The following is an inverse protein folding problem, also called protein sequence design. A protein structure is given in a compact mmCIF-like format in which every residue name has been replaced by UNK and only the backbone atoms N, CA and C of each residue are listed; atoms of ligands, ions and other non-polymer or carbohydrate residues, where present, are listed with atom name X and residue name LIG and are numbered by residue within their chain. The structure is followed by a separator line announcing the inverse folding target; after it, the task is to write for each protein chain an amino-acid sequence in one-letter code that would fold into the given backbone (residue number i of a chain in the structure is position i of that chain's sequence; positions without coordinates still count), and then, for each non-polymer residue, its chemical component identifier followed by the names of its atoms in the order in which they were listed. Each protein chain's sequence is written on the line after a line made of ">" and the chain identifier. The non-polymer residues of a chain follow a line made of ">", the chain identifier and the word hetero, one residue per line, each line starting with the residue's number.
data_IF_996668394194
#
_entry.id   IF_996668394194
#
_cell.length_a   1.000
_cell.length_b   1.000
_cell.length_c   1.000
_cell.angle_alpha   90.00
_cell.angle_beta   90.00
_cell.angle_gamma   90.00
#
_symmetry.space_group_name_H-M   'P 1'
#
loop_
_entity.id
_entity.type
_entity.pdbx_description
1 polymer ?
#
# COMPACT_ATOMS: atom_id res chain seq x y z
N UNK A 1 -40.35 -23.29 30.20
CA UNK A 1 -40.49 -23.32 28.65
C UNK A 1 -39.07 -23.31 28.72
N UNK A 2 -38.08 -24.18 27.89
CA UNK A 2 -37.06 -24.11 27.58
C UNK A 2 -36.85 -23.20 25.96
N UNK A 3 -36.27 -22.14 26.40
CA UNK A 3 -36.30 -20.96 25.01
C UNK A 3 -34.58 -21.43 24.52
N UNK A 4 -33.45 -21.89 25.68
CA UNK A 4 -32.03 -22.05 25.13
C UNK A 4 -32.49 -23.07 23.79
N UNK A 5 -33.48 -24.33 23.97
CA UNK A 5 -33.56 -25.04 23.05
C UNK A 5 -34.04 -24.43 21.98
N UNK A 6 -34.92 -23.65 21.97
CA UNK A 6 -35.69 -22.70 20.84
C UNK A 6 -34.62 -22.16 19.95
N UNK A 7 -33.85 -21.52 20.86
CA UNK A 7 -32.55 -20.25 20.06
C UNK A 7 -31.64 -21.46 19.81
N UNK A 8 -31.50 -22.40 20.21
CA UNK A 8 -30.57 -23.13 19.39
C UNK A 8 -31.22 -23.69 18.04
N UNK A 9 -32.40 -24.26 17.54
CA UNK A 9 -33.28 -24.78 16.82
C UNK A 9 -33.46 -23.81 15.84
N UNK A 10 -33.73 -22.27 16.13
CA UNK A 10 -33.63 -21.44 15.19
C UNK A 10 -32.49 -21.04 14.59
N UNK A 11 -31.31 -20.86 15.06
CA UNK A 11 -29.63 -20.85 14.71
C UNK A 11 -29.30 -21.98 13.34
N UNK A 12 -29.41 -23.48 14.43
CA UNK A 12 -29.21 -24.52 13.33
C UNK A 12 -30.51 -24.28 12.17
N UNK A 13 -31.51 -24.25 12.21
CA UNK A 13 -32.46 -24.29 11.40
C UNK A 13 -31.60 -22.87 9.89
N UNK A 14 -31.53 -21.76 10.48
CA UNK A 14 -30.63 -20.76 9.81
C UNK A 14 -29.63 -21.17 8.85
N UNK A 15 -28.80 -21.71 9.27
CA UNK A 15 -27.34 -22.08 9.02
C UNK A 15 -27.69 -23.38 8.25
N UNK A 16 -28.51 -24.36 8.54
CA UNK A 16 -28.07 -25.80 8.07
C UNK A 16 -29.72 -26.35 7.24
N UNK A 17 -30.61 -25.50 7.42
CA UNK A 17 -32.40 -26.00 6.77
C UNK A 17 -32.85 -26.94 7.90
N UNK A 18 -33.60 -26.84 7.76
CA UNK A 18 -34.62 -27.97 8.07
C UNK A 18 -35.24 -29.27 7.41
N UNK A 19 -35.48 -30.87 7.44
CA UNK A 19 -35.64 -31.65 6.95
C UNK A 19 -35.79 -31.46 5.72
N UNK A 20 -37.28 -30.22 5.35
CA UNK A 20 -37.43 -30.10 4.28
C UNK A 20 -36.95 -29.34 3.64
N UNK A 21 -35.94 -28.82 3.80
CA UNK A 21 -34.90 -27.53 3.32
C UNK A 21 -35.14 -26.22 3.15
N UNK A 22 -36.05 -25.75 4.28
CA UNK A 22 -36.55 -24.60 4.65
C UNK A 22 -35.30 -24.11 5.81
N UNK A 23 -34.69 -22.58 5.65
CA UNK A 23 -34.22 -22.02 6.30
C UNK A 23 -34.44 -21.04 7.25
N UNK A 24 -35.79 -20.50 7.02
CA UNK A 24 -36.84 -20.20 8.75
C UNK A 24 -37.74 -20.95 8.87
N UNK A 25 -38.39 -20.38 10.08
CA UNK A 25 -39.14 -20.63 10.96
C UNK A 25 -40.63 -19.74 10.72
N UNK A 26 -40.93 -19.29 9.99
CA UNK A 26 -41.26 -18.01 10.45
C UNK A 26 -42.64 -17.63 11.27
N UNK A 27 -42.92 -19.23 11.62
CA UNK A 27 -44.25 -19.18 12.68
C UNK A 27 -43.58 -18.83 14.12
N UNK A 28 -42.48 -18.89 14.47
CA UNK A 28 -41.95 -18.96 15.56
C UNK A 28 -41.85 -17.13 15.66
N UNK A 29 -41.51 -16.35 14.68
CA UNK A 29 -41.34 -14.77 14.84
C UNK A 29 -42.79 -14.22 14.84
N UNK A 30 -42.48 -12.79 15.61
CA UNK A 30 -43.22 -11.83 15.18
C UNK A 30 -43.02 -11.43 13.83
N UNK A 31 -44.25 -10.34 13.61
CA UNK A 31 -44.57 -10.17 12.05
C UNK A 31 -43.34 -8.81 12.05
N UNK A 32 -43.72 -8.14 13.47
CA UNK A 32 -42.98 -6.71 13.69
C UNK A 32 -41.74 -7.28 14.36
N UNK A 33 -41.06 -8.04 14.47
CA UNK A 33 -39.58 -8.55 15.01
C UNK A 33 -38.31 -7.98 14.35
N UNK A 34 -38.06 -7.23 15.20
CA UNK A 34 -36.63 -6.34 14.55
C UNK A 34 -35.60 -7.33 14.45
N UNK A 35 -34.94 -8.02 13.36
CA UNK A 35 -33.48 -8.46 13.18
C UNK A 35 -32.11 -7.25 12.76
N UNK A 36 -31.18 -7.85 13.43
CA UNK A 36 -29.86 -6.74 13.69
C UNK A 36 -28.79 -8.10 12.98
N UNK A 37 -28.04 -8.45 11.77
CA UNK A 37 -27.48 -9.39 11.71
C UNK A 37 -26.18 -8.63 11.64
N UNK A 38 -24.85 -9.32 11.42
CA UNK A 38 -23.05 -8.63 11.03
C UNK A 38 -23.19 -8.27 10.21
N UNK A 39 -23.60 -7.83 9.14
CA UNK A 39 -23.44 -7.30 7.67
C UNK A 39 -24.01 -5.75 8.16
N UNK A 40 -23.20 -4.78 7.07
CA UNK A 40 -23.69 -3.07 7.25
C UNK A 40 -25.53 -2.82 6.50
N UNK A 41 -25.85 -3.90 5.91
CA UNK A 41 -27.19 -3.61 5.65
C UNK A 41 -28.39 -4.83 5.88
N UNK A 42 -28.19 -5.74 7.43
CA UNK A 42 -28.40 -6.42 7.75
C UNK A 42 -29.12 -5.83 9.14
N UNK A 43 -30.21 -4.68 8.46
CA UNK A 43 -31.09 -4.40 9.57
C UNK A 43 -32.36 -4.60 9.13
N UNK A 44 -33.28 -5.59 9.90
CA UNK A 44 -34.29 -5.65 9.07
C UNK A 44 -35.30 -4.41 10.34
N UNK A 45 -36.40 -4.56 9.94
CA UNK A 45 -37.28 -3.31 10.75
C UNK A 45 -38.21 -4.35 11.10
N UNK A 46 -38.68 -5.79 10.23
CA UNK A 46 -39.71 -6.54 10.47
C UNK A 46 -39.79 -7.95 10.00
N UNK A 47 -39.98 -8.99 9.49
CA UNK A 47 -39.97 -10.15 9.34
C UNK A 47 -39.91 -9.55 7.76
N UNK A 48 -40.91 -9.44 6.99
CA UNK A 48 -41.41 -9.18 5.95
C UNK A 48 -40.06 -8.96 4.98
N UNK A 49 -39.05 -7.64 5.71
CA UNK A 49 -37.78 -7.13 5.04
C UNK A 49 -36.72 -8.00 5.45
N UNK A 50 -37.02 -8.72 6.43
CA UNK A 50 -36.26 -9.61 6.19
C UNK A 50 -36.29 -11.18 5.60
N UNK A 51 -37.16 -12.04 4.84
CA UNK A 51 -37.71 -12.70 4.08
C UNK A 51 -37.28 -12.40 2.50
N UNK A 52 -37.75 -10.86 2.33
CA UNK A 52 -37.12 -10.86 1.20
C UNK A 52 -35.61 -10.84 0.43
N UNK A 53 -34.84 -10.68 1.90
CA UNK A 53 -32.91 -10.92 1.71
C UNK A 53 -32.72 -12.34 1.70
N UNK A 54 -33.50 -13.29 2.44
CA UNK A 54 -33.21 -14.48 2.87
C UNK A 54 -32.73 -15.15 1.46
N UNK A 55 -33.82 -15.76 0.63
CA UNK A 55 -33.32 -15.82 -0.37
C UNK A 55 -32.01 -16.00 -1.15
N UNK A 56 -31.74 -14.94 -1.33
CA UNK A 56 -30.49 -13.79 -2.17
C UNK A 56 -29.34 -14.83 -1.07
N UNK A 57 -29.60 -14.66 0.18
CA UNK A 57 -28.16 -15.03 1.30
C UNK A 57 -28.13 -16.71 1.07
N UNK A 58 -29.34 -17.41 0.70
CA UNK A 58 -28.92 -18.91 0.67
C UNK A 58 -28.59 -18.71 -0.91
N UNK A 59 -29.05 -18.25 -1.91
CA UNK A 59 -28.71 -18.59 -2.78
C UNK A 59 -26.65 -18.45 -2.74
N UNK A 60 -26.62 -17.20 -2.27
CA UNK A 60 -24.45 -17.08 -2.02
C UNK A 60 -24.00 -18.08 -1.29
N UNK A 61 -24.84 -18.62 -0.67
CA UNK A 61 -23.85 -19.93 0.76
C UNK A 61 -24.53 -21.21 0.34
N UNK A 62 -24.73 -21.51 -1.49
CA UNK A 62 -25.09 -22.69 -1.71
C UNK A 62 -24.07 -23.92 -1.96
N UNK A 63 -22.86 -23.54 -1.85
CA UNK A 63 -21.52 -24.38 -2.00
C UNK A 63 -20.88 -24.23 -0.75
N UNK A 64 -21.45 -23.24 0.43
CA UNK A 64 -20.93 -23.37 2.00
C UNK A 64 -21.54 -24.38 2.70
N UNK A 65 -20.90 -25.70 3.03
CA UNK A 65 -20.94 -26.24 4.19
C UNK A 65 -20.70 -26.21 5.52
N UNK A 66 -21.17 -25.36 6.38
CA UNK A 66 -20.81 -24.49 7.61
C UNK A 66 -21.21 -25.56 8.73
N UNK A 67 -20.13 -25.96 9.60
CA UNK A 67 -20.18 -26.86 10.48
C UNK A 67 -20.33 -25.84 12.16
N UNK A 68 -20.97 -26.32 12.91
CA UNK A 68 -21.12 -25.60 14.24
C UNK A 68 -19.71 -26.44 14.88
N UNK A 69 -18.86 -25.08 15.54
CA UNK A 69 -17.41 -25.44 15.65
C UNK A 69 -17.82 -25.52 17.76
N UNK A 70 -18.82 -24.43 18.02
CA UNK A 70 -19.34 -24.50 19.43
C UNK A 70 -20.36 -23.48 19.41
N UNK A 71 -21.52 -23.68 20.34
CA UNK A 71 -22.77 -22.97 20.84
C UNK A 71 -23.04 -23.37 22.28
N UNK A 72 -23.59 -22.07 22.89
CA UNK A 72 -23.85 -22.01 23.99
C UNK A 72 -24.51 -20.46 24.41
N UNK A 73 -25.85 -20.52 25.27
CA UNK A 73 -27.03 -19.54 25.57
C UNK A 73 -27.52 -19.91 27.13
N UNK A 74 -27.58 -18.96 27.25
CA UNK A 74 -28.49 -18.59 28.63
C UNK A 74 -29.51 -18.22 28.51
N UNK A 75 -30.37 -18.16 29.16
CA UNK A 75 -31.83 -17.69 29.27
C UNK A 75 -32.10 -16.43 30.77
N UNK A 76 -32.92 -15.54 31.12
CA UNK A 76 -33.11 -15.10 31.90
C UNK A 76 -34.41 -14.32 31.20
N UNK A 77 -35.55 -14.77 32.78
CA UNK A 77 -36.66 -14.28 32.39
C UNK A 77 -36.62 -12.49 32.63
N UNK A 78 -37.10 -11.85 32.30
CA UNK A 78 -37.20 -10.37 31.93
C UNK A 78 -38.41 -9.47 32.73
N UNK A 79 -39.85 -10.27 32.30
CA UNK A 79 -41.06 -9.97 32.67
C UNK A 79 -41.92 -11.57 33.37
N UNK A 80 -43.08 -11.61 33.21
CA UNK A 80 -43.46 -12.47 33.18
C UNK A 80 -44.08 -13.01 32.17
N UNK A 81 -44.06 -12.65 30.84
CA UNK A 81 -44.62 -12.77 29.10
C UNK A 81 -43.10 -12.35 28.62
N UNK A 82 -42.27 -12.25 29.29
CA UNK A 82 -40.67 -12.19 28.04
C UNK A 82 -39.28 -12.47 28.58
N UNK A 83 -38.90 -13.41 28.00
CA UNK A 83 -37.70 -14.04 28.02
C UNK A 83 -36.67 -13.15 27.33
N UNK A 84 -34.84 -13.18 28.01
CA UNK A 84 -33.89 -12.32 27.00
C UNK A 84 -32.94 -14.25 27.06
N UNK A 85 -32.79 -14.51 25.98
CA UNK A 85 -31.79 -15.32 25.80
C UNK A 85 -30.44 -14.74 24.69
N UNK A 86 -29.24 -14.94 25.57
CA UNK A 86 -28.54 -14.59 24.91
C UNK A 86 -26.89 -15.79 24.89
N UNK A 87 -26.29 -15.26 24.06
CA UNK A 87 -24.83 -16.48 23.95
C UNK A 87 -24.15 -16.16 22.74
N UNK A 88 -23.01 -17.65 22.28
CA UNK A 88 -22.62 -17.00 21.29
C UNK A 88 -22.84 -18.73 20.68
N UNK A 89 -22.32 -18.56 19.21
CA UNK A 89 -22.19 -19.51 18.16
C UNK A 89 -21.15 -19.34 17.42
N UNK A 90 -20.16 -20.29 17.50
CA UNK A 90 -19.10 -20.18 16.13
C UNK A 90 -19.34 -21.48 15.34
N UNK A 91 -19.46 -20.67 13.98
CA UNK A 91 -19.47 -21.51 12.76
C UNK A 91 -18.14 -21.45 11.98
N UNK A 92 -17.82 -22.21 10.93
CA UNK A 92 -16.79 -22.61 10.11
C UNK A 92 -16.84 -23.33 9.12
N UNK A 93 -16.55 -22.56 7.89
CA UNK A 93 -16.09 -23.74 6.88
C UNK A 93 -14.70 -23.13 6.22
N UNK A 94 -14.53 -24.36 5.40
CA UNK A 94 -13.09 -24.31 4.26
C UNK A 94 -13.29 -24.76 3.04
N UNK A 95 -13.21 -23.86 2.29
CA UNK A 95 -13.23 -24.46 0.52
C UNK A 95 -11.76 -25.96 0.75
N UNK A 96 -12.33 -26.37 -0.65
CA UNK A 96 -11.27 -27.59 -0.83
C UNK A 96 -9.96 -27.38 -1.63
N UNK A 97 -9.98 -26.06 -1.77
CA UNK A 97 -8.79 -25.69 -2.27
C UNK A 97 -7.89 -24.77 -1.00
N UNK A 98 -8.98 -24.42 -0.32
CA UNK A 98 -8.31 -23.71 1.28
C UNK A 98 -7.95 -22.36 0.38
N UNK A 99 -8.79 -21.98 -0.08
CA UNK A 99 -8.78 -20.68 -0.82
C UNK A 99 -9.53 -19.45 -0.07
N UNK A 100 -10.39 -20.19 0.45
CA UNK A 100 -11.97 -19.32 1.17
C UNK A 100 -12.10 -20.22 2.68
N UNK A 101 -11.57 -19.26 3.69
CA UNK A 101 -12.08 -19.56 4.92
C UNK A 101 -13.10 -18.86 5.66
N UNK A 102 -14.23 -19.36 6.40
CA UNK A 102 -15.25 -18.30 6.58
C UNK A 102 -14.75 -19.31 8.59
N UNK A 103 -15.07 -17.80 9.10
CA UNK A 103 -14.66 -18.20 10.79
C UNK A 103 -15.49 -16.86 11.50
N UNK A 104 -16.58 -17.55 11.89
CA UNK A 104 -17.62 -16.81 12.48
C UNK A 104 -17.69 -16.45 13.91
N UNK A 105 -16.96 -16.27 14.44
CA UNK A 105 -17.34 -16.41 16.25
C UNK A 105 -18.31 -15.48 16.60
N UNK A 106 -19.31 -15.33 16.69
CA UNK A 106 -20.58 -14.17 17.00
C UNK A 106 -21.15 -14.25 18.51
N UNK A 107 -21.91 -13.29 19.03
CA UNK A 107 -22.65 -13.27 20.21
C UNK A 107 -24.22 -12.98 19.39
N UNK A 108 -25.13 -13.89 20.38
CA UNK A 108 -26.61 -13.23 19.59
C UNK A 108 -27.23 -12.74 21.27
N UNK A 109 -28.52 -12.12 20.80
CA UNK A 109 -29.56 -11.80 21.83
C UNK A 109 -30.71 -12.14 21.19
N UNK A 110 -31.63 -13.02 21.69
CA UNK A 110 -32.98 -12.87 21.31
C UNK A 110 -33.93 -12.21 22.44
N UNK A 111 -34.97 -12.18 21.90
CA UNK A 111 -36.43 -11.63 22.68
C UNK A 111 -37.53 -12.47 22.63
N UNK A 112 -37.92 -13.32 23.58
CA UNK A 112 -39.11 -14.53 23.26
C UNK A 112 -40.20 -13.62 24.00
N UNK A 113 -41.21 -12.99 23.49
CA UNK A 113 -42.72 -12.65 24.33
C UNK A 113 -44.07 -13.39 23.92
N UNK A 114 -44.57 -13.55 25.01
CA UNK A 114 -45.91 -14.49 24.96
C UNK A 114 -47.09 -13.31 24.42
N UNK A 115 -47.04 -13.70 23.35
CA UNK A 115 -48.72 -13.07 22.49
C UNK A 115 -49.77 -13.71 22.79
N UNK A 116 -50.54 -13.52 22.31
CA UNK A 116 -52.17 -13.99 22.08
C UNK A 116 -52.24 -15.11 21.46
N UNK A 117 -51.00 -15.02 19.95
CA UNK A 117 -50.45 -16.09 19.50
C UNK A 117 -49.37 -17.30 20.03
N UNK A 118 -49.39 -17.06 21.14
CA UNK A 118 -47.75 -18.00 22.08
C UNK A 118 -47.41 -17.14 22.77
N UNK A 119 -46.03 -18.09 22.37
CA UNK A 119 -44.44 -17.16 22.63
C UNK A 119 -44.10 -17.01 20.93
N UNK A 120 -43.78 -15.99 20.73
CA UNK A 120 -42.74 -15.51 19.72
C UNK A 120 -41.57 -14.65 19.72
N UNK A 121 -40.28 -15.07 18.96
CA UNK A 121 -38.91 -13.94 18.94
C UNK A 121 -39.87 -12.64 18.37
N UNK A 122 -39.41 -11.57 18.69
CA UNK A 122 -39.56 -10.19 18.82
C UNK A 122 -38.47 -9.49 18.67
N UNK A 123 -37.26 -10.06 18.74
CA UNK A 123 -35.93 -9.24 18.24
C UNK A 123 -34.68 -10.40 18.45
N UNK A 124 -34.20 -9.98 17.72
CA UNK A 124 -32.68 -11.15 17.07
C UNK A 124 -31.34 -9.92 17.09
N UNK A 125 -30.56 -10.48 17.74
CA UNK A 125 -29.22 -9.48 17.25
C UNK A 125 -28.02 -10.29 17.62
N UNK A 126 -27.55 -10.10 15.99
CA UNK A 126 -25.77 -11.12 16.27
C UNK A 126 -25.07 -10.15 16.31
N UNK A 127 -24.01 -9.95 16.54
CA UNK A 127 -22.77 -9.51 16.63
C UNK A 127 -21.36 -10.18 16.17
N UNK A 128 -20.05 -9.74 16.04
CA UNK A 128 -19.09 -9.70 15.68
C UNK A 128 -18.09 -9.07 16.48
N UNK A 129 -17.63 -10.08 17.56
CA UNK A 129 -17.01 -9.35 18.43
C UNK A 129 -15.26 -8.52 16.89
N UNK A 130 -14.81 -7.29 17.90
CA UNK A 130 -13.60 -6.69 16.24
C UNK A 130 -12.14 -7.64 16.72
N UNK A 131 -11.76 -8.55 15.91
CA UNK A 131 -11.02 -9.52 15.01
C UNK A 131 -9.68 -8.54 15.95
N UNK A 132 -9.50 -7.84 15.95
CA UNK A 132 -8.18 -6.68 16.01
C UNK A 132 -8.31 -6.32 17.33
N UNK A 133 -9.27 -6.91 18.34
CA UNK A 133 -9.14 -6.05 19.71
C UNK A 133 -8.73 -7.09 20.34
N UNK A 134 -7.55 -6.80 21.59
CA UNK A 134 -6.73 -7.70 21.60
C UNK A 134 -7.93 -8.00 23.80
N UNK A 135 -7.38 -8.97 24.32
CA UNK A 135 -8.22 -9.48 25.66
C UNK A 135 -7.91 -8.07 26.60
N UNK A 136 -9.21 -7.51 27.34
CA UNK A 136 -8.91 -6.14 28.23
C UNK A 136 -8.76 -5.25 27.30
N UNK A 137 -8.67 -4.81 25.85
CA UNK A 137 -9.06 -3.59 25.60
C UNK A 137 -10.00 -3.08 25.09
N UNK A 138 -10.49 -1.90 25.41
CA UNK A 138 -12.25 -1.64 25.18
C UNK A 138 -12.31 -0.44 23.96
N UNK A 139 -10.96 -0.32 23.68
CA UNK A 139 -10.76 0.62 22.27
C UNK A 139 -9.75 -0.29 21.15
N UNK A 140 -10.53 -0.21 19.82
CA UNK A 140 -8.88 -0.99 18.65
C UNK A 140 -7.93 -0.01 18.78
N UNK A 141 -6.97 0.15 19.23
CA UNK A 141 -6.16 1.18 19.36
C UNK A 141 -5.19 0.03 18.30
N UNK A 142 -4.96 -1.06 18.34
CA UNK A 142 -4.12 -1.86 17.09
C UNK A 142 -4.53 -1.82 15.56
N UNK A 143 -5.64 -1.23 15.45
CA UNK A 143 -5.71 -0.66 14.22
C UNK A 143 -4.91 0.59 13.58
N UNK A 144 -5.24 1.87 14.29
CA UNK A 144 -3.97 2.87 14.24
C UNK A 144 -2.51 2.80 14.32
N UNK A 145 -2.10 1.73 14.82
CA UNK A 145 -0.93 1.48 15.13
C UNK A 145 -0.34 0.87 13.24
N UNK A 146 -0.92 -0.97 13.29
CA UNK A 146 -0.64 -1.21 11.64
C UNK A 146 -0.80 -0.20 10.88
N UNK A 147 -1.87 0.46 10.83
CA UNK A 147 -2.22 0.98 9.65
C UNK A 147 -1.06 2.07 9.58
N UNK A 148 -0.47 2.68 11.04
CA UNK A 148 1.05 3.22 10.30
C UNK A 148 2.14 2.80 10.04
N UNK A 149 2.45 1.40 10.50
CA UNK A 149 3.42 1.19 10.33
C UNK A 149 3.41 0.34 9.13
N UNK A 150 1.94 0.11 8.12
CA UNK A 150 1.90 -0.39 7.22
C UNK A 150 2.14 1.00 5.57
N UNK A 151 1.53 2.54 6.37
CA UNK A 151 1.90 3.04 6.04
C UNK A 151 3.75 3.83 5.79
N UNK A 152 3.94 3.09 7.04
CA UNK A 152 5.77 3.49 7.09
C UNK A 152 6.26 2.57 6.24
N UNK A 153 5.92 1.02 5.85
CA UNK A 153 6.47 0.38 4.67
C UNK A 153 6.07 0.48 3.70
N UNK A 154 4.84 1.39 3.44
CA UNK A 154 4.87 1.33 2.08
C UNK A 154 5.62 2.94 1.57
N UNK A 155 5.64 3.68 2.40
CA UNK A 155 6.44 4.68 2.29
C UNK A 155 7.99 4.25 2.11
N UNK A 156 8.37 3.52 3.11
CA UNK A 156 9.81 3.06 3.11
C UNK A 156 10.41 2.28 1.61
N UNK A 157 9.10 1.42 1.14
CA UNK A 157 9.27 0.87 -0.35
C UNK A 157 9.43 1.13 -1.62
N UNK A 158 8.55 2.54 -1.52
CA UNK A 158 8.51 3.40 -2.62
C UNK A 158 9.56 4.39 -2.28
N UNK A 159 10.25 4.30 -1.25
CA UNK A 159 11.60 5.33 -1.16
C UNK A 159 12.54 4.29 -1.70
N UNK A 160 12.48 3.39 -1.29
CA UNK A 160 14.02 2.24 -1.88
C UNK A 160 13.80 2.12 -3.28
N UNK A 161 12.37 1.84 -3.89
CA UNK A 161 12.29 1.58 -5.34
C UNK A 161 12.16 3.27 -6.13
N UNK A 162 12.27 4.29 -5.31
CA UNK A 162 12.98 5.15 -6.47
C UNK A 162 14.00 5.86 -6.46
N UNK A 163 14.83 5.11 -5.51
CA UNK A 163 16.45 5.86 -5.29
C UNK A 163 17.65 4.44 -6.10
N UNK A 164 18.60 4.99 -6.02
CA UNK A 164 19.91 4.23 -6.11
C UNK A 164 20.23 4.07 -4.62
N UNK A 165 20.85 2.62 -4.36
CA UNK A 165 20.56 1.91 -3.05
C UNK A 165 22.21 2.31 -2.62
N UNK A 166 23.29 3.34 -3.66
CA UNK A 166 24.40 3.83 -3.08
C UNK A 166 24.44 4.56 -3.30
N UNK A 167 24.05 5.77 -3.60
CA UNK A 167 24.18 7.39 -3.84
C UNK A 167 23.15 8.03 -2.91
N UNK A 168 21.66 7.08 -2.47
CA UNK A 168 20.77 8.16 -2.72
C UNK A 168 20.28 8.99 -3.46
N UNK A 169 20.84 9.27 -4.60
CA UNK A 169 20.21 10.05 -5.71
C UNK A 169 18.54 9.38 -5.99
N UNK A 170 18.23 9.93 -6.89
CA UNK A 170 16.71 9.21 -7.60
C UNK A 170 17.73 8.00 -8.52
N UNK A 171 16.94 6.93 -8.75
CA UNK A 171 17.23 5.94 -9.92
C UNK A 171 16.68 6.54 -11.21
N UNK A 172 17.25 5.97 -12.78
CA UNK A 172 17.02 5.99 -13.78
C UNK A 172 15.61 5.96 -14.27
N UNK A 173 14.78 5.14 -13.75
CA UNK A 173 13.30 4.63 -13.73
C UNK A 173 12.21 5.69 -13.15
N UNK A 174 13.02 6.51 -12.12
CA UNK A 174 12.14 7.50 -10.97
C UNK A 174 12.49 8.96 -12.26
N UNK A 175 14.01 9.39 -12.81
CA UNK A 175 13.94 10.25 -13.18
C UNK A 175 13.09 10.66 -14.70
N UNK A 176 13.13 9.18 -15.32
CA UNK A 176 11.77 9.24 -16.24
C UNK A 176 10.66 9.51 -16.51
N UNK A 177 9.96 8.64 -15.31
CA UNK A 177 8.60 9.68 -14.76
C UNK A 177 8.45 10.83 -14.06
N UNK A 178 9.76 11.50 -13.72
CA UNK A 178 9.70 12.58 -13.44
C UNK A 178 9.86 13.64 -14.61
N UNK A 179 10.48 13.32 -15.39
CA UNK A 179 10.54 14.26 -16.52
C UNK A 179 9.65 15.30 -17.17
N UNK A 180 8.55 14.23 -17.11
CA UNK A 180 7.18 14.33 -17.67
C UNK A 180 6.73 15.99 -17.61
N UNK A 181 7.00 15.67 -15.94
CA UNK A 181 6.60 16.86 -14.76
C UNK A 181 7.04 17.85 -14.76
N UNK A 182 8.43 18.22 -15.23
CA UNK A 182 9.69 19.26 -15.34
C UNK A 182 8.80 20.28 -16.28
N UNK A 183 8.98 21.46 -15.84
CA UNK A 183 9.07 22.65 -17.12
C UNK A 183 9.99 22.58 -18.01
N UNK A 184 9.39 22.32 -19.59
CA UNK A 184 11.20 22.21 -20.30
C UNK A 184 11.54 23.65 -20.97
N UNK A 185 11.20 24.56 -20.94
CA UNK A 185 11.36 25.71 -21.48
C UNK A 185 12.16 26.60 -20.52
N UNK A 186 13.23 26.79 -21.05
CA UNK A 186 14.82 27.02 -20.08
C UNK A 186 15.28 26.02 -19.52
N UNK A 187 14.78 24.90 -19.53
CA UNK A 187 15.51 23.67 -18.84
C UNK A 187 17.08 23.06 -19.84
N UNK A 188 17.52 22.49 -18.47
CA UNK A 188 19.42 21.82 -19.39
C UNK A 188 19.20 20.57 -18.82
N UNK A 189 19.53 19.90 -19.87
CA UNK A 189 19.64 18.54 -19.57
C UNK A 189 21.59 18.15 -20.03
N UNK A 190 21.78 17.48 -18.65
CA UNK A 190 23.32 16.86 -18.73
C UNK A 190 23.70 15.33 -18.43
N UNK A 191 24.48 14.83 -19.30
CA UNK A 191 25.17 13.64 -18.45
C UNK A 191 26.28 13.85 -18.18
N UNK A 192 26.81 13.31 -17.04
CA UNK A 192 28.05 13.18 -16.70
C UNK A 192 28.60 11.85 -16.23
N UNK A 193 29.86 11.53 -16.54
CA UNK A 193 30.98 10.38 -16.22
C UNK A 193 31.95 10.35 -15.18
N UNK A 194 32.09 9.66 -14.52
CA UNK A 194 33.86 9.81 -13.95
C UNK A 194 35.02 9.34 -14.93
N UNK A 195 35.63 9.63 -15.08
CA UNK A 195 37.02 9.40 -16.07
C UNK A 195 37.35 8.41 -15.47
N UNK A 196 37.83 7.68 -16.22
CA UNK A 196 38.61 6.57 -15.72
C UNK A 196 38.26 5.18 -14.13
N UNK A 197 36.78 5.62 -14.18
CA UNK A 197 36.28 4.58 -13.28
C UNK A 197 36.65 3.51 -12.68
N UNK A 198 36.64 2.58 -14.24
CA UNK A 198 36.93 1.11 -13.99
C UNK A 198 38.80 1.39 -13.36
N UNK A 199 39.77 2.22 -13.93
CA UNK A 199 40.95 2.31 -12.92
C UNK A 199 40.81 2.34 -11.75
N UNK A 200 40.08 3.54 -10.90
CA UNK A 200 39.72 3.58 -9.60
C UNK A 200 39.19 2.28 -8.96
N UNK A 201 38.92 1.65 -9.41
CA UNK A 201 38.17 0.45 -9.01
C UNK A 201 39.24 -0.40 -8.96
N UNK A 202 40.14 -1.08 -10.02
CA UNK A 202 40.83 -1.91 -10.07
C UNK A 202 42.29 -1.56 -9.34
N UNK A 203 42.39 -0.06 -9.10
CA UNK A 203 44.04 0.54 -8.52
C UNK A 203 43.44 0.30 -6.73
N UNK A 204 42.31 0.73 -6.16
CA UNK A 204 41.91 1.54 -4.92
C UNK A 204 41.23 -0.05 -4.39
N UNK A 205 40.88 -0.83 -5.35
CA UNK A 205 39.23 -1.06 -4.78
C UNK A 205 37.95 -0.65 -5.11
N UNK A 206 36.86 -1.66 -4.33
CA UNK A 206 35.79 -0.89 -5.00
C UNK A 206 34.95 -0.61 -4.07
N UNK A 207 35.38 -0.70 -2.74
CA UNK A 207 35.37 0.28 -1.39
C UNK A 207 35.32 1.79 -1.76
N UNK A 208 36.97 1.92 -2.18
CA UNK A 208 37.52 3.25 -2.85
C UNK A 208 36.23 4.06 -4.02
N UNK A 209 36.00 3.12 -5.24
CA UNK A 209 35.25 3.79 -5.85
C UNK A 209 33.77 4.06 -5.70
N UNK A 210 32.89 3.11 -4.66
CA UNK A 210 31.69 3.47 -3.88
C UNK A 210 32.40 4.80 -3.06
N UNK A 211 33.06 5.03 -2.68
CA UNK A 211 33.39 6.77 -1.87
C UNK A 211 33.14 7.16 -2.67
N UNK A 212 34.25 7.44 -4.19
CA UNK A 212 33.76 8.72 -4.76
C UNK A 212 32.38 8.92 -5.35
N UNK A 213 32.02 7.40 -5.46
CA UNK A 213 29.93 7.52 -6.47
C UNK A 213 29.26 8.73 -5.67
N UNK A 214 29.62 8.32 -4.04
CA UNK A 214 28.73 9.33 -3.02
C UNK A 214 28.99 10.23 -3.07
N UNK A 215 30.31 10.56 -2.93
CA UNK A 215 31.23 12.18 -2.80
C UNK A 215 30.51 13.02 -4.58
N UNK A 216 30.84 11.97 -5.15
CA UNK A 216 30.12 12.82 -6.76
C UNK A 216 28.81 12.65 -6.67
N UNK A 217 27.68 12.25 -6.21
CA UNK A 217 26.50 12.33 -5.91
C UNK A 217 26.16 13.32 -4.94
N UNK A 218 27.32 13.68 -3.77
CA UNK A 218 26.81 14.37 -3.00
C UNK A 218 27.13 16.17 -3.65
N UNK A 219 27.95 15.92 -4.49
CA UNK A 219 28.48 17.20 -5.26
C UNK A 219 27.38 18.01 -6.02
N UNK A 220 26.79 17.01 -7.26
CA UNK A 220 25.91 16.82 -8.03
C UNK A 220 24.51 17.75 -7.59
N UNK A 221 24.35 16.90 -6.02
CA UNK A 221 23.25 17.14 -5.58
C UNK A 221 23.28 18.80 -4.86
N UNK A 222 24.35 19.06 -4.50
CA UNK A 222 24.76 20.60 -3.41
C UNK A 222 24.39 21.11 -4.44
N UNK A 223 24.98 21.60 -5.80
CA UNK A 223 25.65 22.39 -6.92
C UNK A 223 23.82 22.42 -8.00
N UNK A 224 22.75 21.92 -7.64
CA UNK A 224 21.78 22.28 -8.12
C UNK A 224 20.65 22.79 -7.29
N UNK A 225 19.63 22.84 -7.44
CA UNK A 225 18.70 23.28 -6.63
C UNK A 225 17.67 21.83 -6.28
N UNK A 226 16.95 22.03 -5.16
CA UNK A 226 15.70 21.14 -4.78
C UNK A 226 15.04 20.72 -5.89
N UNK A 227 14.76 21.58 -6.74
CA UNK A 227 13.45 21.51 -7.57
C UNK A 227 14.29 20.66 -8.44
N UNK A 228 15.78 20.48 -9.35
CA UNK A 228 15.71 19.83 -10.41
C UNK A 228 16.30 18.74 -9.72
N UNK A 229 16.23 17.93 -10.78
CA UNK A 229 16.52 16.24 -11.14
C UNK A 229 18.09 15.81 -10.92
N UNK A 230 18.39 14.61 -10.34
CA UNK A 230 19.77 14.39 -9.99
C UNK A 230 19.66 13.02 -9.68
N UNK A 231 20.04 12.35 -10.43
CA UNK A 231 19.32 10.99 -10.89
C UNK A 231 20.65 9.73 -11.19
N UNK A 232 21.47 8.49 -11.09
CA UNK A 232 22.20 8.26 -10.94
C UNK A 232 21.73 7.04 -12.22
N UNK A 233 22.07 6.37 -13.73
CA UNK A 233 22.14 5.82 -14.12
C UNK A 233 22.35 4.44 -13.76
N UNK A 234 23.84 4.26 -13.75
CA UNK A 234 24.07 2.93 -13.27
C UNK A 234 25.60 3.33 -13.34
N UNK A 235 26.43 2.35 -12.61
CA UNK A 235 27.63 2.41 -13.26
C UNK A 235 28.48 3.71 -12.50
N UNK A 236 29.38 4.32 -13.27
CA UNK A 236 29.85 6.09 -13.20
C UNK A 236 29.59 7.04 -13.70
N UNK A 237 27.94 6.96 -14.52
CA UNK A 237 26.83 7.70 -15.34
C UNK A 237 26.11 8.20 -14.45
N UNK A 238 25.68 9.91 -14.30
CA UNK A 238 24.81 10.17 -13.64
C UNK A 238 24.15 11.57 -14.54
N UNK A 239 22.90 11.58 -14.70
CA UNK A 239 22.10 12.24 -15.46
C UNK A 239 21.41 13.07 -14.24
N UNK A 240 21.54 14.60 -14.59
CA UNK A 240 20.61 15.83 -14.39
C UNK A 240 19.91 16.85 -15.36
N UNK A 241 18.99 17.37 -14.58
CA UNK A 241 18.36 18.35 -15.42
C UNK A 241 17.75 19.63 -14.25
N UNK A 242 18.33 20.32 -15.17
CA UNK A 242 18.19 21.88 -13.94
C UNK A 242 17.12 23.34 -14.71
N UNK A 243 15.81 23.03 -13.98
CA UNK A 243 14.58 23.73 -14.82
C UNK A 243 14.73 25.20 -14.69
N UNK A 244 15.82 26.16 -14.75
CA UNK A 244 15.81 27.19 -14.79
C UNK A 244 17.71 27.73 -14.80
N UNK A 245 17.78 27.13 -15.81
CA UNK A 245 19.08 27.71 -16.13
C UNK A 245 18.53 28.72 -17.42
N UNK A 246 18.97 30.11 -17.16
CA UNK A 246 18.18 30.74 -18.72
C UNK A 246 18.98 31.17 -19.96
N UNK A 247 20.42 30.80 -19.55
CA UNK A 247 21.36 31.19 -20.88
C UNK A 247 22.24 29.95 -20.70
N UNK A 248 23.39 29.90 -21.76
CA UNK A 248 24.58 28.88 -21.69
C UNK A 248 25.42 29.44 -20.53
N UNK A 249 25.74 30.56 -20.13
CA UNK A 249 26.58 31.31 -19.02
C UNK A 249 26.48 30.60 -17.75
N UNK A 250 25.21 30.62 -17.39
CA UNK A 250 24.60 29.41 -16.00
C UNK A 250 24.85 28.43 -16.13
N UNK A 251 24.42 28.11 -17.47
CA UNK A 251 24.90 26.53 -17.24
C UNK A 251 26.55 26.31 -17.67
N UNK A 252 27.55 26.94 -18.07
CA UNK A 252 28.69 26.82 -18.08
C UNK A 252 29.31 27.62 -16.51
N UNK A 253 28.28 28.31 -15.87
CA UNK A 253 29.08 28.65 -14.28
C UNK A 253 28.97 27.32 -13.76
N UNK A 254 27.70 26.75 -13.86
CA UNK A 254 27.37 25.54 -13.17
C UNK A 254 28.18 24.46 -13.03
N UNK A 255 28.49 24.12 -14.55
CA UNK A 255 29.55 22.84 -14.57
C UNK A 255 30.97 23.28 -14.10
N UNK A 256 31.59 24.55 -14.41
CA UNK A 256 32.63 25.02 -13.77
C UNK A 256 32.77 24.55 -12.43
N UNK A 257 31.49 25.08 -11.62
CA UNK A 257 31.47 24.78 -9.97
C UNK A 257 31.55 23.11 -9.85
N UNK A 258 30.89 22.80 -10.44
CA UNK A 258 30.82 20.94 -10.41
C UNK A 258 32.18 20.52 -10.79
N UNK A 259 33.21 20.75 -11.98
CA UNK A 259 34.40 20.12 -11.98
C UNK A 259 35.66 20.48 -10.72
N UNK A 260 35.30 21.54 -10.92
CA UNK A 260 35.88 22.16 -9.39
C UNK A 260 36.07 21.20 -7.95
N UNK A 261 34.93 21.73 -7.79
CA UNK A 261 34.19 20.29 -6.99
C UNK A 261 34.37 19.31 -7.15
N UNK A 262 34.40 18.35 -8.14
CA UNK A 262 35.04 17.01 -8.34
C UNK A 262 36.48 16.73 -8.52
N UNK A 263 37.23 18.23 -8.49
CA UNK A 263 38.67 18.09 -8.92
C UNK A 263 39.17 18.17 -7.25
N UNK A 264 38.23 18.48 -6.41
CA UNK A 264 38.87 18.30 -4.83
C UNK A 264 38.74 16.86 -4.17
N UNK A 265 38.54 16.33 -5.06
CA UNK A 265 38.07 15.23 -4.22
C UNK A 265 39.49 14.49 -4.55
N UNK A 266 40.10 13.29 -3.27
CA UNK A 266 41.40 12.82 -3.54
C UNK A 266 41.10 11.32 -3.41
N UNK A 267 42.26 10.31 -4.41
CA UNK A 267 42.13 9.25 -3.96
C UNK A 267 43.75 9.25 -3.45
N UNK A 268 43.75 7.88 -2.80
CA UNK A 268 45.37 7.56 -2.15
C UNK A 268 46.02 8.02 -2.96
N UNK A 269 47.17 8.30 -2.34
CA UNK A 269 48.37 9.00 -2.69
C UNK A 269 47.69 10.79 -3.86
N UNK A 270 47.22 10.94 -3.57
CA UNK A 270 46.84 12.51 -3.92
C UNK A 270 46.44 12.60 -5.39
N UNK A 271 45.99 11.59 -6.13
CA UNK A 271 45.77 11.60 -7.48
C UNK A 271 44.18 12.04 -7.57
N UNK A 272 43.96 12.74 -8.45
CA UNK A 272 42.61 13.42 -8.46
C UNK A 272 41.53 13.01 -9.20
N UNK A 273 40.24 13.04 -9.03
CA UNK A 273 39.01 12.89 -9.75
C UNK A 273 39.06 13.51 -10.99
N UNK A 274 38.33 12.79 -12.13
CA UNK A 274 37.99 14.40 -13.11
C UNK A 274 36.26 13.47 -13.96
N UNK A 275 35.62 14.17 -14.25
CA UNK A 275 34.08 14.26 -14.67
C UNK A 275 33.78 15.03 -16.11
N UNK A 276 33.93 13.86 -16.92
CA UNK A 276 33.33 14.29 -18.04
C UNK A 276 31.98 14.63 -18.26
N UNK A 277 31.17 15.98 -19.02
CA UNK A 277 29.77 16.24 -18.76
C UNK A 277 29.69 16.72 -20.35
N UNK A 278 28.02 15.85 -21.05
CA UNK A 278 27.81 16.67 -22.14
C UNK A 278 26.81 17.15 -21.87
N UNK A 279 26.26 17.94 -22.43
CA UNK A 279 25.04 18.79 -22.03
C UNK A 279 24.22 19.49 -23.15
N UNK A 280 22.68 19.99 -23.02
CA UNK A 280 22.04 20.11 -24.13
C UNK A 280 21.08 21.30 -23.29
N UNK A 281 20.18 22.18 -24.40
CA UNK A 281 18.92 22.91 -23.94
C UNK A 281 17.76 22.13 -24.63
N UNK A 282 16.64 21.89 -23.46
CA UNK A 282 15.91 21.35 -23.31
C UNK A 282 15.24 22.06 -24.75
N UNK A 283 14.25 20.94 -25.43
CA UNK A 283 13.58 22.31 -27.06
C UNK A 283 12.19 22.11 -26.31
N UNK A 284 11.28 22.75 -26.37
CA UNK A 284 9.34 22.44 -26.05
C UNK A 284 9.40 20.80 -26.67
N UNK A 285 8.46 20.23 -25.87
CA UNK A 285 7.62 18.75 -26.66
C UNK A 285 8.68 18.01 -27.29
N UNK A 286 10.21 18.04 -27.07
CA UNK A 286 11.32 17.38 -27.04
C UNK A 286 11.03 16.02 -26.01
N UNK A 287 11.16 15.07 -26.44
CA UNK A 287 10.98 13.68 -26.15
C UNK A 287 12.52 13.51 -25.34
N UNK A 288 12.76 12.47 -23.97
CA UNK A 288 13.70 12.61 -23.56
C UNK A 288 14.81 11.90 -24.21
N UNK A 289 14.79 10.86 -25.44
CA UNK A 289 15.36 9.88 -26.24
C UNK A 289 16.37 10.97 -26.59
N UNK A 290 15.42 11.90 -27.56
CA UNK A 290 16.35 12.66 -28.58
C UNK A 290 17.16 13.73 -27.71
N UNK A 291 16.79 13.72 -26.16
CA UNK A 291 17.96 14.90 -25.71
C UNK A 291 18.70 14.35 -25.40
N UNK A 292 19.04 13.01 -24.60
CA UNK A 292 19.69 12.23 -24.04
C UNK A 292 20.77 11.89 -25.84
N UNK A 293 20.41 11.57 -26.64
CA UNK A 293 21.39 11.32 -28.30
C UNK A 293 22.05 12.49 -28.19
N UNK A 294 21.73 13.95 -28.19
CA UNK A 294 22.25 15.14 -27.91
C UNK A 294 23.39 15.46 -26.91
N UNK A 295 22.87 15.19 -25.83
CA UNK A 295 23.81 15.25 -24.33
C UNK A 295 24.94 14.04 -24.60
N UNK A 296 24.76 12.85 -25.32
CA UNK A 296 25.72 11.86 -25.12
C UNK A 296 26.95 12.48 -26.14
N UNK A 297 26.06 12.76 -27.78
CA UNK A 297 27.18 13.25 -28.45
C UNK A 297 28.40 14.15 -27.57
N UNK A 298 27.45 15.37 -27.06
CA UNK A 298 28.77 16.23 -26.30
C UNK A 298 29.76 15.59 -25.42
N UNK A 299 29.48 14.29 -24.92
CA UNK A 299 29.84 14.33 -23.44
C UNK A 299 31.10 12.97 -24.24
N UNK A 300 30.79 12.69 -25.62
CA UNK A 300 31.72 11.70 -26.55
C UNK A 300 32.38 12.70 -26.64
N UNK A 301 32.54 13.67 -27.15
CA UNK A 301 33.44 14.82 -27.91
C UNK A 301 34.16 15.10 -26.15
N UNK A 302 34.03 15.51 -25.42
CA UNK A 302 34.59 15.50 -24.26
C UNK A 302 35.67 14.77 -24.29
N UNK A 303 35.45 13.63 -23.95
CA UNK A 303 36.13 12.32 -23.81
C UNK A 303 36.75 12.18 -24.28
N UNK A 304 36.60 12.44 -25.79
CA UNK A 304 37.82 12.58 -27.08
C UNK A 304 38.83 13.26 -27.23
N UNK A 305 38.62 14.61 -26.30
CA UNK A 305 39.07 15.72 -26.83
C UNK A 305 40.22 15.97 -25.23
N UNK A 306 40.04 14.72 -24.05
CA UNK A 306 41.46 14.46 -23.37
C UNK A 306 40.54 14.52 -21.69
N UNK A 307 38.96 14.38 -21.85
CA UNK A 307 38.04 14.80 -20.49
C UNK A 307 38.07 15.10 -19.49
N UNK A 308 37.42 15.76 -18.50
CA UNK A 308 37.69 16.49 -16.89
C UNK A 308 37.20 18.18 -17.76
N UNK A 309 36.12 17.90 -18.52
CA UNK A 309 35.68 18.98 -19.26
C UNK A 309 33.90 18.72 -20.14
N UNK A 310 33.58 19.83 -20.43
CA UNK A 310 32.13 19.82 -20.69
C UNK A 310 31.91 20.62 -21.76
N UNK A 311 30.99 20.28 -22.63
CA UNK A 311 30.45 20.60 -24.30
C UNK A 311 28.80 20.52 -23.98
N UNK A 312 28.49 21.50 -24.94
CA UNK A 312 27.06 21.75 -25.38
C UNK A 312 26.98 21.56 -26.54
N UNK A 313 25.36 20.72 -26.95
CA UNK A 313 24.70 20.66 -28.64
C UNK A 313 23.54 21.41 -28.40
#
# INVERSE_FOLDING_TARGET
>A
MDFTEMAYNIWYTYFFGDKAGHYSQPYLFDSDCVIIGTGKHEFYRNLNEFSETLDAEIAERKDIHFQFKDFWCEQKQISSDVYLVYGGLFIWWESNDKSILINIDSRFTMLFKNTDSGWKVVHVHQSLPNPEQKDGEYYPKSLSQKYQEEKEKVTTLSDLAQKDGLTDLINYRTFEKLYDTIPKNGSWFFIADLDHFKNINDSYGHMEGNRILKETAAILRSSVRSTDLVCRMGGDEFVFLCSNLHSPQEADQLLKRILHNIGELKLPGNHQVSLSIGGTRIRNDEPLNSIFIRADQALYEVKAEGRGNWKFK
#
